data_IF_899097503195
#
_entry.id   IF_899097503195
#
_cell.length_a   1.000
_cell.length_b   1.000
_cell.length_c   1.000
_cell.angle_alpha   90.00
_cell.angle_beta   90.00
_cell.angle_gamma   90.00
#
_symmetry.space_group_name_H-M   'P 1'
#
loop_
_entity.id
_entity.type
_entity.pdbx_description
1 polymer ?
#
# COMPACT_ATOMS: atom_id res chain seq x y z
N UNK A 1 24.53 15.29 32.75
CA UNK A 1 23.10 13.57 32.95
C UNK A 1 22.45 14.04 32.12
N UNK A 2 21.82 15.53 31.68
CA UNK A 2 20.81 15.35 30.29
C UNK A 2 21.65 15.25 29.27
N UNK A 3 22.69 15.57 28.51
CA UNK A 3 23.54 15.52 27.39
C UNK A 3 23.81 14.06 27.35
N UNK A 4 23.77 12.64 28.08
CA UNK A 4 23.78 11.26 27.98
C UNK A 4 22.26 10.74 27.69
N UNK A 5 21.26 11.61 28.56
CA UNK A 5 19.95 11.11 27.96
C UNK A 5 19.51 11.24 26.24
N UNK A 6 20.21 12.64 25.95
CA UNK A 6 19.64 12.81 24.67
C UNK A 6 20.46 11.79 23.47
N UNK A 7 21.58 11.54 23.73
CA UNK A 7 22.87 10.68 23.09
C UNK A 7 22.27 9.38 22.99
N UNK A 8 21.75 8.95 24.16
CA UNK A 8 20.61 7.45 23.69
C UNK A 8 19.91 7.62 23.43
N UNK A 9 19.22 8.43 23.22
CA UNK A 9 17.23 9.00 22.25
C UNK A 9 18.20 8.78 20.89
N UNK A 10 18.91 9.20 20.29
CA UNK A 10 19.73 9.61 19.20
C UNK A 10 20.02 8.29 18.98
N UNK A 11 20.97 7.53 19.60
CA UNK A 11 21.24 6.11 18.93
C UNK A 11 20.30 5.23 18.88
N UNK A 12 19.06 5.65 19.68
CA UNK A 12 17.96 4.67 19.54
C UNK A 12 17.08 4.67 18.31
N UNK A 13 17.41 5.96 17.85
CA UNK A 13 16.69 6.97 16.59
C UNK A 13 17.15 6.01 15.43
N UNK A 14 18.82 6.03 15.77
CA UNK A 14 19.25 5.59 14.34
C UNK A 14 19.39 4.43 14.40
N UNK A 15 19.08 3.27 15.38
CA UNK A 15 18.74 1.90 15.38
C UNK A 15 17.17 1.47 14.36
N UNK A 16 16.59 2.33 15.22
CA UNK A 16 15.30 2.60 14.43
C UNK A 16 14.89 2.87 12.73
N UNK A 17 16.21 3.91 12.46
CA UNK A 17 16.17 3.90 11.34
C UNK A 17 16.89 2.93 10.37
N UNK A 18 17.61 2.54 10.80
CA UNK A 18 18.31 0.93 10.30
C UNK A 18 17.31 -0.23 10.11
N UNK A 19 16.49 0.11 10.99
CA UNK A 19 15.25 -1.14 10.90
C UNK A 19 14.35 -0.66 9.84
N UNK A 20 13.88 0.07 9.93
CA UNK A 20 12.86 1.00 8.97
C UNK A 20 13.60 0.74 7.83
N UNK A 21 14.83 1.16 7.15
CA UNK A 21 15.76 0.76 6.03
C UNK A 21 15.58 -1.37 5.86
N UNK A 22 15.19 -1.62 6.69
CA UNK A 22 15.55 -2.77 6.16
C UNK A 22 13.90 -3.46 5.80
N UNK A 23 13.32 -3.35 7.02
CA UNK A 23 11.84 -3.62 6.89
C UNK A 23 10.75 -3.06 6.88
N UNK A 24 9.54 -3.66 5.95
CA UNK A 24 8.61 -2.11 5.34
C UNK A 24 7.93 -2.35 6.39
N UNK A 25 7.64 -3.14 6.73
CA UNK A 25 6.30 -3.76 7.78
C UNK A 25 5.92 -3.56 9.28
N UNK A 26 7.01 -2.98 10.06
CA UNK A 26 6.75 -2.47 11.14
C UNK A 26 6.85 -0.54 11.72
N UNK A 27 5.47 -0.25 11.42
CA UNK A 27 5.48 1.02 11.60
C UNK A 27 4.82 0.80 13.32
N UNK A 28 4.28 -0.20 13.58
CA UNK A 28 3.81 -0.68 14.99
C UNK A 28 5.29 -0.50 15.60
N UNK A 29 6.30 -0.76 15.55
CA UNK A 29 7.14 -0.76 16.56
C UNK A 29 8.41 0.44 16.23
N UNK A 30 7.76 1.26 15.37
CA UNK A 30 8.65 2.94 15.39
C UNK A 30 7.34 3.21 16.19
N UNK A 31 6.17 3.13 16.19
CA UNK A 31 5.52 3.98 16.66
C UNK A 31 4.95 3.84 18.52
N UNK A 32 5.83 2.62 18.63
CA UNK A 32 5.80 2.61 20.07
C UNK A 32 7.62 2.53 20.73
N UNK A 33 8.01 2.87 19.38
CA UNK A 33 9.79 3.75 20.07
C UNK A 33 9.33 4.73 19.89
N UNK A 34 8.89 5.51 19.49
CA UNK A 34 8.66 7.23 19.15
C UNK A 34 7.21 7.40 20.88
N UNK A 35 6.63 6.95 20.49
CA UNK A 35 5.80 6.99 21.98
C UNK A 35 6.41 6.88 23.03
N UNK A 36 7.06 5.92 23.29
CA UNK A 36 8.16 5.46 24.87
C UNK A 36 9.65 6.74 24.68
N UNK A 37 9.76 6.75 23.46
CA UNK A 37 11.09 8.47 23.75
C UNK A 37 10.23 9.31 23.69
N UNK A 38 9.09 9.73 23.37
CA UNK A 38 8.42 10.93 23.40
C UNK A 38 7.52 11.38 24.76
N UNK A 39 7.36 10.45 25.41
CA UNK A 39 5.92 10.14 26.69
C UNK A 39 4.58 10.65 26.10
N UNK A 40 4.48 10.61 24.72
CA UNK A 40 3.49 11.46 24.01
C UNK A 40 2.95 10.07 23.07
N UNK A 41 0.91 9.92 23.11
CA UNK A 41 0.78 9.34 21.92
C UNK A 41 1.19 9.92 20.39
N UNK A 42 1.84 8.73 19.73
CA UNK A 42 1.98 8.96 18.66
C UNK A 42 1.58 8.31 17.37
N UNK A 43 0.62 8.76 16.33
CA UNK A 43 -0.14 8.39 15.05
C UNK A 43 0.99 8.44 13.85
N UNK A 44 1.24 7.73 13.23
CA UNK A 44 1.83 7.32 11.91
C UNK A 44 0.80 6.89 10.78
N UNK A 45 0.20 8.33 10.01
CA UNK A 45 -0.62 8.21 8.86
C UNK A 45 -0.54 8.22 7.54
N UNK A 46 -1.05 7.67 6.68
CA UNK A 46 -0.35 7.78 4.99
C UNK A 46 -0.88 9.21 4.17
N UNK A 47 -0.88 9.39 3.02
CA UNK A 47 -2.11 10.00 2.06
C UNK A 47 -3.46 9.83 2.34
N UNK A 48 -4.00 9.16 2.34
CA UNK A 48 -5.38 8.65 2.56
C UNK A 48 -6.26 8.98 3.48
N UNK A 49 -5.21 9.24 5.12
CA UNK A 49 -5.38 8.93 6.35
C UNK A 49 -6.00 7.77 6.92
N UNK A 50 -5.72 6.70 5.91
CA UNK A 50 -5.24 5.31 6.75
C UNK A 50 -3.77 5.51 8.17
N UNK A 51 -4.64 5.36 9.11
CA UNK A 51 -3.73 5.01 10.51
C UNK A 51 -2.69 4.03 10.05
N UNK A 52 -2.02 3.95 9.53
CA UNK A 52 -0.35 2.70 9.61
C UNK A 52 -0.09 1.88 10.70
N UNK A 53 0.00 3.28 11.85
CA UNK A 53 0.06 2.40 13.00
C UNK A 53 0.12 3.77 14.55
N UNK A 54 -0.44 3.04 15.69
CA UNK A 54 -0.36 4.11 16.50
C UNK A 54 -0.14 3.36 17.95
N UNK A 55 0.14 4.56 18.79
CA UNK A 55 0.48 3.92 20.18
C UNK A 55 0.20 5.00 20.80
N UNK A 56 -0.98 5.33 22.09
CA UNK A 56 -1.60 5.47 22.71
C UNK A 56 -1.98 5.21 24.01
N UNK A 57 -1.73 5.11 25.48
CA UNK A 57 -2.19 5.05 26.18
C UNK A 57 -3.29 5.61 27.10
N UNK A 58 -4.23 6.61 25.98
CA UNK A 58 -5.05 6.82 26.63
C UNK A 58 -6.46 6.71 25.75
N UNK A 59 -7.61 6.91 26.31
CA UNK A 59 -8.57 6.12 25.75
C UNK A 59 -9.27 7.41 24.75
N UNK A 60 -9.32 8.46 25.53
CA UNK A 60 -10.17 9.69 24.88
C UNK A 60 -8.64 10.52 24.50
N UNK A 61 -8.27 9.93 23.14
CA UNK A 61 -6.81 10.12 22.87
C UNK A 61 -7.32 11.49 21.98
N UNK A 62 -6.22 11.76 20.83
CA UNK A 62 -6.73 13.04 19.79
C UNK A 62 -7.55 12.86 18.85
N UNK A 63 -7.50 11.41 18.46
CA UNK A 63 -8.75 10.87 17.45
C UNK A 63 -9.47 9.93 18.06
N UNK A 64 -10.40 9.95 17.38
CA UNK A 64 -11.57 8.87 18.29
C UNK A 64 -11.41 7.61 17.92
N UNK A 65 -12.14 7.23 19.45
CA UNK A 65 -12.22 5.76 18.87
C UNK A 65 -12.45 4.89 17.87
N UNK A 66 -13.42 5.47 17.22
CA UNK A 66 -14.37 5.01 16.51
C UNK A 66 -13.02 4.86 15.14
N UNK A 67 -12.53 6.20 15.10
CA UNK A 67 -11.52 6.32 14.03
C UNK A 67 -10.42 5.35 14.19
N UNK A 68 -9.49 5.28 15.38
CA UNK A 68 -8.19 4.57 15.84
C UNK A 68 -9.04 2.89 15.59
N UNK A 69 -10.07 2.49 15.81
CA UNK A 69 -10.52 0.93 15.96
C UNK A 69 -10.65 0.63 14.71
N UNK A 70 -11.19 1.88 13.45
CA UNK A 70 -11.46 1.58 12.10
C UNK A 70 -10.59 1.81 11.59
N UNK A 71 -9.38 2.50 12.27
CA UNK A 71 -7.89 2.53 11.21
C UNK A 71 -7.65 3.69 9.86
N UNK A 72 -8.87 4.06 10.16
CA UNK A 72 -8.75 5.15 9.36
C UNK A 72 -9.50 6.71 9.81
N UNK A 73 -8.94 7.82 9.60
CA UNK A 73 -9.34 9.18 9.99
C UNK A 73 -10.62 9.69 9.58
N UNK A 74 -11.44 10.43 10.05
CA UNK A 74 -12.54 10.79 9.11
C UNK A 74 -12.07 12.25 8.74
N UNK A 75 -12.84 12.50 7.24
CA UNK A 75 -12.57 13.75 6.63
C UNK A 75 -12.27 15.08 7.38
N UNK A 76 -12.92 15.24 8.62
CA UNK A 76 -12.59 16.72 9.37
C UNK A 76 -11.11 16.48 10.29
N UNK A 77 -11.06 15.11 10.50
CA UNK A 77 -9.61 14.77 11.45
C UNK A 77 -8.38 15.29 10.10
N UNK A 78 -8.28 14.56 8.74
CA UNK A 78 -7.36 14.79 7.66
C UNK A 78 -7.49 15.69 7.45
N UNK A 79 -8.83 16.58 7.18
CA UNK A 79 -8.30 18.16 6.87
C UNK A 79 -8.01 18.78 7.71
N UNK A 80 -7.87 18.61 9.40
CA UNK A 80 -6.98 19.38 10.26
C UNK A 80 -5.96 19.13 10.09
N UNK A 81 -5.12 17.85 10.11
CA UNK A 81 -3.98 17.91 10.21
C UNK A 81 -3.21 17.62 8.90
N UNK A 82 -3.94 18.18 7.53
CA UNK A 82 -3.41 18.73 6.47
C UNK A 82 -3.09 19.92 6.39
N UNK A 83 -3.81 20.76 7.08
CA UNK A 83 -3.36 22.15 7.30
C UNK A 83 -2.15 22.53 7.29
N UNK A 84 -1.05 22.22 7.82
CA UNK A 84 -0.01 21.93 8.62
C UNK A 84 0.95 21.30 7.11
N UNK A 85 1.53 22.39 5.99
CA UNK A 85 2.81 21.83 5.29
C UNK A 85 3.71 22.37 5.88
N UNK A 86 4.51 22.41 6.81
CA UNK A 86 5.59 22.56 7.72
C UNK A 86 5.48 22.00 9.27
N UNK A 87 6.28 21.28 9.95
CA UNK A 87 6.10 20.94 11.02
C UNK A 87 5.87 21.74 12.40
N UNK A 88 4.18 21.50 13.12
CA UNK A 88 4.25 22.57 13.73
C UNK A 88 3.75 21.84 15.35
N UNK A 89 4.56 22.29 16.44
CA UNK A 89 4.94 22.45 17.83
C UNK A 89 4.00 23.14 18.63
N UNK A 90 3.47 22.16 19.62
CA UNK A 90 2.91 22.76 20.38
C UNK A 90 1.10 23.25 20.64
N UNK A 91 0.62 22.91 19.58
CA UNK A 91 -0.93 23.07 19.29
C UNK A 91 -1.28 22.39 20.11
N UNK A 92 -2.17 23.45 20.88
CA UNK A 92 -3.17 23.32 22.57
C UNK A 92 -4.42 23.40 21.45
N UNK A 93 -4.93 21.73 21.45
CA UNK A 93 -6.33 21.98 21.17
C UNK A 93 -7.11 20.31 22.33
N UNK A 94 -8.09 20.86 22.76
CA UNK A 94 -9.13 19.61 23.18
C UNK A 94 -8.42 19.34 24.60
N UNK A 95 -7.54 20.15 25.21
CA UNK A 95 -6.72 19.75 26.40
C UNK A 95 -5.31 19.23 26.26
N UNK A 96 -4.93 19.14 25.16
CA UNK A 96 -3.63 18.40 24.69
C UNK A 96 -2.99 19.11 23.68
N UNK A 97 -1.39 18.76 24.12
CA UNK A 97 -0.26 19.80 23.07
C UNK A 97 -0.33 18.63 21.96
N UNK A 98 -0.53 18.96 20.88
CA UNK A 98 -0.14 18.40 19.61
C UNK A 98 1.13 18.75 19.20
N UNK A 99 1.93 17.85 18.28
CA UNK A 99 3.01 17.62 17.76
C UNK A 99 2.56 17.14 15.71
N UNK A 100 2.81 18.48 14.66
CA UNK A 100 1.63 17.64 13.56
C UNK A 100 3.06 18.15 12.61
N UNK A 101 3.59 16.76 12.56
CA UNK A 101 4.61 16.36 11.90
C UNK A 101 5.13 16.35 9.92
N UNK A 102 4.25 16.82 8.73
CA UNK A 102 4.23 16.45 7.62
C UNK A 102 5.40 16.19 7.15
N UNK A 103 4.64 14.45 6.31
CA UNK A 103 6.19 13.72 5.59
C UNK A 103 5.77 14.19 4.38
N UNK A 104 6.95 14.49 3.14
CA UNK A 104 6.89 15.16 2.00
C UNK A 104 7.69 14.53 1.23
N UNK A 105 7.47 14.31 0.05
CA UNK A 105 8.55 13.55 -0.50
C UNK A 105 8.58 14.51 -2.37
N UNK A 106 9.40 15.20 -3.14
CA UNK A 106 9.56 15.75 -4.26
C UNK A 106 8.63 16.76 -3.92
N UNK A 107 8.30 17.70 -2.81
CA UNK A 107 6.65 18.47 -2.99
C UNK A 107 5.50 17.66 -2.74
N UNK A 108 5.33 16.44 -2.64
CA UNK A 108 3.91 15.65 -2.72
C UNK A 108 3.80 15.09 -1.50
N UNK A 109 3.01 15.21 -0.50
CA UNK A 109 2.38 14.56 0.79
C UNK A 109 2.31 13.36 0.76
N UNK A 110 3.31 12.84 2.03
CA UNK A 110 2.75 11.15 1.31
C UNK A 110 2.36 10.43 2.98
N UNK A 111 2.22 11.56 3.77
CA UNK A 111 1.77 11.44 5.43
C UNK A 111 1.72 12.48 6.14
N UNK A 112 1.78 11.91 7.44
CA UNK A 112 1.44 12.82 8.94
C UNK A 112 2.18 11.83 9.93
N UNK A 113 3.08 12.31 10.89
CA UNK A 113 3.32 11.73 12.32
C UNK A 113 2.49 12.85 12.90
N UNK A 114 1.64 12.34 14.01
CA UNK A 114 1.33 13.08 14.45
C UNK A 114 1.63 12.73 16.52
N UNK A 115 1.98 13.86 17.21
CA UNK A 115 2.14 13.52 18.62
C UNK A 115 1.31 14.19 19.38
N UNK A 116 0.62 13.75 20.73
CA UNK A 116 -0.19 14.23 21.59
C UNK A 116 -0.11 13.66 23.28
N UNK A 117 -0.25 14.56 23.45
CA UNK A 117 0.26 14.83 25.33
C UNK A 117 -1.02 15.75 26.06
N UNK A 118 -1.20 15.02 26.99
CA UNK A 118 -1.96 16.19 27.83
C UNK A 118 -1.26 17.21 28.93
N UNK A 119 -0.10 16.54 29.37
CA UNK A 119 0.51 16.94 30.46
C UNK A 119 1.12 18.58 30.48
N UNK A 120 2.33 18.17 29.10
CA UNK A 120 2.89 19.36 29.26
C UNK A 120 3.36 19.67 27.99
N UNK A 121 3.80 20.80 27.56
CA UNK A 121 4.17 20.76 25.99
C UNK A 121 5.55 20.81 25.95
N UNK A 122 5.86 20.27 24.11
CA UNK A 122 7.12 19.27 24.05
C UNK A 122 7.90 20.49 23.63
N UNK A 123 9.33 20.43 24.47
CA UNK A 123 10.80 21.19 24.55
C UNK A 123 11.35 21.30 23.05
N UNK A 124 12.50 21.67 22.89
CA UNK A 124 13.19 21.66 21.86
C UNK A 124 14.15 20.61 21.08
N UNK A 125 14.43 19.22 22.17
CA UNK A 125 15.04 18.06 21.79
C UNK A 125 13.84 17.63 21.56
N UNK A 126 12.83 17.50 22.37
CA UNK A 126 11.27 16.55 21.57
C UNK A 126 10.88 16.55 20.61
N UNK A 127 10.49 18.25 20.25
CA UNK A 127 10.14 18.31 18.34
C UNK A 127 11.26 18.20 17.82
N UNK A 128 12.53 18.18 18.15
CA UNK A 128 13.81 17.63 17.09
C UNK A 128 13.52 16.01 17.18
N UNK A 129 13.09 15.74 18.29
CA UNK A 129 13.41 13.85 18.19
C UNK A 129 11.68 13.70 17.21
N UNK A 130 11.17 14.25 17.42
CA UNK A 130 9.32 13.96 16.57
C UNK A 130 9.57 13.99 14.98
N UNK A 131 10.51 15.57 14.43
CA UNK A 131 11.17 15.37 13.22
C UNK A 131 11.68 14.57 12.72
N UNK A 132 12.66 14.03 13.89
CA UNK A 132 13.40 12.75 13.20
C UNK A 132 12.85 11.44 13.19
N UNK A 133 11.80 11.31 14.19
CA UNK A 133 10.75 10.57 14.05
C UNK A 133 9.78 10.37 13.06
N UNK A 134 9.51 11.48 12.54
CA UNK A 134 9.09 11.80 10.97
C UNK A 134 9.55 11.12 9.99
N UNK A 135 11.12 11.66 10.21
CA UNK A 135 11.91 11.34 8.88
C UNK A 135 11.82 9.62 8.61
N UNK A 136 12.24 9.05 9.66
CA UNK A 136 11.87 7.49 9.94
C UNK A 136 10.72 7.04 9.46
N UNK A 137 10.06 7.37 9.66
CA UNK A 137 8.49 7.06 8.71
C UNK A 137 8.57 7.22 7.45
N UNK A 138 9.02 8.39 6.92
CA UNK A 138 9.22 8.72 5.72
C UNK A 138 9.88 8.02 5.13
N UNK A 139 10.90 7.18 5.50
CA UNK A 139 11.87 5.89 5.07
C UNK A 139 11.00 5.12 4.87
N UNK A 140 10.23 4.89 5.56
CA UNK A 140 8.81 3.43 5.80
C UNK A 140 8.42 3.77 5.01
N UNK A 141 7.49 4.87 5.33
CA UNK A 141 6.59 5.34 3.48
C UNK A 141 7.12 4.84 2.13
N UNK A 142 8.24 5.36 2.17
CA UNK A 142 8.63 5.15 0.70
C UNK A 142 9.15 4.23 0.33
N UNK A 143 9.78 2.99 1.08
CA UNK A 143 9.84 1.66 0.79
C UNK A 143 8.24 1.23 0.48
N UNK A 144 7.37 1.58 1.68
CA UNK A 144 5.86 0.80 1.12
C UNK A 144 5.35 1.17 -0.26
N UNK A 145 5.53 2.56 -0.58
CA UNK A 145 5.12 2.94 -1.41
C UNK A 145 5.80 1.96 -2.92
N UNK A 146 7.27 2.32 -3.32
CA UNK A 146 8.13 1.37 -4.19
C UNK A 146 7.57 -0.01 -4.10
N UNK A 147 7.52 -0.80 -3.00
CA UNK A 147 7.28 -2.06 -2.67
C UNK A 147 5.72 -2.44 -3.77
N UNK A 148 4.79 -1.49 -3.34
CA UNK A 148 3.36 -1.47 -3.76
C UNK A 148 3.41 -1.49 -5.42
N UNK A 149 4.63 -0.57 -6.09
CA UNK A 149 4.39 0.41 -7.51
C UNK A 149 5.43 -0.86 -7.87
N UNK A 150 6.24 -1.73 -7.26
CA UNK A 150 7.15 -2.80 -8.28
C UNK A 150 6.15 -4.31 -8.19
N UNK A 151 5.43 -4.22 -7.26
CA UNK A 151 4.78 -5.58 -7.01
C UNK A 151 3.32 -5.19 -8.53
N UNK A 152 2.92 -4.46 -8.18
CA UNK A 152 1.94 -3.87 -9.42
C UNK A 152 2.13 -3.38 -10.77
N UNK A 153 3.89 -3.29 -10.65
CA UNK A 153 4.84 -3.68 -12.02
C UNK A 153 4.77 -5.04 -12.72
N UNK A 154 5.32 -5.89 -11.70
CA UNK A 154 5.68 -6.54 -11.53
C UNK A 154 4.13 -7.99 -12.10
N UNK A 155 3.06 -7.63 -11.65
CA UNK A 155 1.74 -8.04 -12.38
C UNK A 155 1.89 -7.62 -13.72
N UNK A 156 1.71 -6.34 -14.54
CA UNK A 156 1.30 -5.78 -15.59
C UNK A 156 2.51 -6.57 -16.45
N UNK A 157 3.91 -6.74 -16.25
CA UNK A 157 5.03 -7.27 -17.20
C UNK A 157 4.53 -8.81 -16.89
N UNK A 158 4.39 -9.69 -16.00
CA UNK A 158 3.67 -11.24 -15.96
C UNK A 158 2.84 -11.41 -17.22
N UNK A 159 1.58 -10.50 -17.54
CA UNK A 159 0.79 -10.38 -18.60
C UNK A 159 1.60 -10.04 -19.68
N UNK A 160 1.51 -8.77 -20.08
CA UNK A 160 2.91 -8.17 -20.95
C UNK A 160 3.50 -9.30 -21.75
N UNK A 161 4.46 -9.92 -21.29
CA UNK A 161 5.18 -11.21 -21.28
C UNK A 161 4.52 -12.72 -22.34
N UNK A 162 3.41 -12.72 -21.15
CA UNK A 162 2.50 -14.18 -21.58
C UNK A 162 1.89 -13.61 -23.05
N UNK A 163 1.11 -12.27 -23.03
CA UNK A 163 0.98 -11.81 -24.48
C UNK A 163 1.80 -11.60 -25.47
N UNK A 164 3.09 -11.80 -25.39
CA UNK A 164 4.29 -11.82 -26.58
C UNK A 164 4.32 -12.79 -26.88
N UNK A 165 4.37 -14.35 -25.73
CA UNK A 165 4.93 -15.10 -26.47
C UNK A 165 3.54 -15.60 -27.61
N UNK A 166 2.33 -15.00 -27.68
CA UNK A 166 1.14 -15.88 -27.90
C UNK A 166 1.58 -15.25 -29.45
N UNK A 167 1.35 -16.30 -30.86
CA UNK A 167 1.56 -15.94 -32.32
C UNK A 167 -0.12 -15.23 -32.73
N UNK A 168 0.59 -14.32 -33.76
CA UNK A 168 -1.06 -13.53 -34.03
C UNK A 168 -2.54 -13.98 -33.92
N UNK A 169 -2.54 -15.23 -34.37
CA UNK A 169 -3.66 -15.66 -34.53
C UNK A 169 -3.66 -16.46 -32.76
N UNK A 170 -2.72 -16.68 -31.93
CA UNK A 170 -3.26 -17.31 -30.50
C UNK A 170 -3.43 -15.58 -29.56
N UNK A 171 -3.19 -14.68 -30.17
CA UNK A 171 -3.32 -13.76 -29.12
C UNK A 171 -4.86 -12.79 -29.82
N UNK A 172 -5.55 -12.98 -31.24
CA UNK A 172 -7.02 -13.02 -31.99
C UNK A 172 -7.57 -13.64 -31.00
N UNK A 173 -7.41 -15.09 -30.80
CA UNK A 173 -8.00 -15.88 -29.87
C UNK A 173 -8.04 -15.63 -28.71
N UNK A 174 -7.18 -15.44 -27.72
CA UNK A 174 -7.04 -14.96 -26.34
C UNK A 174 -8.36 -13.39 -26.65
N UNK A 175 -8.07 -12.45 -27.35
CA UNK A 175 -9.23 -11.13 -27.60
C UNK A 175 -10.74 -11.76 -27.89
N UNK A 176 -11.31 -13.07 -27.90
CA UNK A 176 -12.16 -13.50 -28.43
C UNK A 176 -12.45 -14.13 -27.56
N UNK A 177 -11.90 -14.80 -26.64
CA UNK A 177 -12.03 -15.76 -25.76
C UNK A 177 -12.77 -15.14 -24.56
N UNK A 178 -11.21 -13.95 -24.24
CA UNK A 178 -11.75 -12.69 -22.55
C UNK A 178 -12.91 -11.71 -23.24
N UNK A 179 -13.20 -11.43 -24.76
CA UNK A 179 -14.46 -10.30 -24.60
C UNK A 179 -15.95 -11.08 -24.28
N UNK A 180 -15.73 -12.49 -24.34
CA UNK A 180 -17.10 -13.36 -23.97
C UNK A 180 -17.21 -13.79 -22.40
N UNK A 181 -16.06 -13.52 -21.68
CA UNK A 181 -16.19 -13.73 -20.23
C UNK A 181 -16.44 -12.61 -19.34
N UNK A 182 -17.66 -12.87 -18.74
CA UNK A 182 -17.67 -11.43 -18.04
C UNK A 182 -17.19 -11.75 -16.39
N UNK A 183 -16.32 -11.08 -16.28
CA UNK A 183 -15.79 -10.68 -14.81
C UNK A 183 -14.46 -11.16 -14.75
N UNK A 184 -14.01 -11.92 -13.47
CA UNK A 184 -12.30 -13.10 -13.29
C UNK A 184 -12.60 -14.19 -13.86
N UNK A 185 -13.72 -15.27 -14.59
CA UNK A 185 -14.00 -16.55 -14.16
C UNK A 185 -15.12 -16.89 -15.55
N UNK A 186 -15.08 -18.22 -15.86
CA UNK A 186 -16.20 -18.13 -16.70
C UNK A 186 -15.86 -19.74 -17.58
N UNK A 187 -17.05 -20.28 -18.18
CA UNK A 187 -17.05 -21.71 -18.86
C UNK A 187 -16.90 -20.88 -20.13
N UNK A 188 -15.81 -22.18 -20.75
CA UNK A 188 -15.68 -21.85 -22.43
C UNK A 188 -15.96 -22.96 -23.47
N UNK A 189 -16.24 -22.97 -24.25
CA UNK A 189 -16.55 -23.90 -25.18
C UNK A 189 -15.61 -24.08 -26.28
N UNK A 190 -14.44 -24.46 -26.35
CA UNK A 190 -13.70 -24.48 -27.37
C UNK A 190 -13.78 -24.76 -29.23
N UNK A 191 -14.99 -25.56 -28.74
CA UNK A 191 -15.62 -25.97 -30.26
C UNK A 191 -16.60 -24.82 -31.22
N UNK A 192 -17.55 -24.32 -30.43
CA UNK A 192 -18.34 -23.29 -30.44
C UNK A 192 -17.14 -22.24 -30.84
N UNK A 193 -16.81 -21.26 -30.26
CA UNK A 193 -15.59 -20.51 -30.47
C UNK A 193 -14.85 -20.53 -31.79
N UNK A 194 -14.08 -21.97 -31.86
CA UNK A 194 -13.44 -22.15 -32.95
C UNK A 194 -14.16 -22.25 -33.86
N UNK A 195 -15.62 -22.47 -33.80
CA UNK A 195 -16.43 -22.22 -35.35
C UNK A 195 -17.01 -20.27 -35.81
N UNK A 196 -17.20 -20.45 -34.44
CA UNK A 196 -17.63 -18.56 -34.76
C UNK A 196 -16.97 -17.45 -35.57
N UNK A 197 -15.38 -17.85 -34.77
CA UNK A 197 -14.31 -16.70 -35.48
C UNK A 197 -13.35 -16.86 -36.64
N UNK A 198 -13.94 -18.40 -36.56
CA UNK A 198 -12.95 -19.35 -37.48
C UNK A 198 -11.87 -19.56 -37.54
N UNK A 199 -11.08 -19.83 -36.28
CA UNK A 199 -10.23 -20.33 -35.60
C UNK A 199 -9.75 -21.95 -35.58
N UNK A 200 -8.90 -22.53 -35.24
CA UNK A 200 -8.48 -23.86 -35.27
C UNK A 200 -8.77 -23.83 -33.84
N UNK A 201 -9.41 -25.41 -33.01
CA UNK A 201 -9.37 -25.62 -31.71
C UNK A 201 -7.78 -25.59 -31.10
N UNK A 202 -7.07 -26.31 -32.33
CA UNK A 202 -5.62 -25.85 -31.74
C UNK A 202 -4.78 -24.62 -31.02
N UNK A 203 -5.36 -23.49 -32.08
CA UNK A 203 -5.11 -22.33 -31.87
C UNK A 203 -5.33 -21.69 -30.02
N UNK A 204 -6.89 -22.02 -29.90
CA UNK A 204 -7.84 -21.75 -29.07
C UNK A 204 -6.54 -22.05 -27.65
N UNK A 205 -6.94 -23.50 -27.92
CA UNK A 205 -6.16 -24.49 -26.52
C UNK A 205 -4.38 -24.41 -26.15
N UNK A 206 -3.77 -23.89 -27.65
CA UNK A 206 -2.02 -23.57 -27.47
C UNK A 206 -2.41 -22.01 -26.58
N UNK A 207 -3.08 -21.01 -26.86
CA UNK A 207 -3.43 -19.97 -26.66
C UNK A 207 -3.44 -19.84 -24.84
N UNK A 208 -4.40 -19.99 -24.20
CA UNK A 208 -4.74 -21.04 -22.66
C UNK A 208 -3.95 -21.80 -22.45
N UNK A 209 -3.01 -22.51 -22.91
CA UNK A 209 -1.83 -23.00 -21.90
C UNK A 209 -0.58 -22.43 -22.20
N UNK A 210 -0.65 -21.25 -23.04
CA UNK A 210 0.83 -20.31 -22.51
C UNK A 210 0.14 -19.31 -21.36
N UNK A 211 -1.07 -18.79 -21.69
CA UNK A 211 -1.49 -17.95 -20.67
C UNK A 211 -1.21 -18.66 -19.05
N UNK A 212 -1.70 -19.77 -18.86
CA UNK A 212 -2.00 -20.69 -17.88
C UNK A 212 -0.39 -21.06 -17.14
N UNK A 213 0.57 -21.53 -18.24
CA UNK A 213 2.01 -21.72 -18.00
C UNK A 213 2.54 -20.55 -17.21
N UNK A 214 2.41 -18.75 -17.80
CA UNK A 214 2.65 -17.48 -17.56
C UNK A 214 1.95 -17.50 -15.71
N UNK A 215 0.94 -18.15 -15.48
CA UNK A 215 0.62 -17.65 -14.23
C UNK A 215 -0.28 -16.63 -14.36
N UNK A 216 -1.18 -16.62 -15.39
CA UNK A 216 -2.28 -15.52 -15.86
C UNK A 216 -3.25 -15.71 -15.71
N UNK A 217 -3.96 -17.15 -15.81
CA UNK A 217 -4.75 -17.49 -15.80
C UNK A 217 -4.67 -19.04 -15.14
N UNK A 218 -6.05 -19.63 -14.52
CA UNK A 218 -6.14 -20.97 -14.32
C UNK A 218 -7.35 -21.75 -15.28
N UNK A 219 -7.08 -22.56 -15.59
CA UNK A 219 -7.56 -23.38 -17.03
C UNK A 219 -7.77 -24.98 -16.64
N UNK A 220 -8.88 -25.29 -16.51
CA UNK A 220 -9.40 -26.52 -16.14
C UNK A 220 -10.75 -27.39 -17.21
N UNK A 221 -9.86 -28.35 -17.24
CA UNK A 221 -10.33 -28.87 -18.61
C UNK A 221 -11.60 -29.57 -17.95
N UNK A 222 -13.38 -29.31 -18.45
CA UNK A 222 -13.95 -30.65 -17.81
C UNK A 222 -14.71 -31.13 -18.90
N UNK A 223 -13.63 -31.30 -19.87
CA UNK A 223 -14.69 -32.63 -21.15
C UNK A 223 -15.54 -32.02 -22.03
N UNK A 224 -16.26 -32.86 -22.30
CA UNK A 224 -17.66 -31.76 -22.86
C UNK A 224 -18.23 -31.06 -22.12
N UNK A 225 -18.59 -30.92 -21.24
CA UNK A 225 -18.82 -29.28 -20.56
C UNK A 225 -18.37 -27.94 -21.10
N UNK A 226 -17.02 -28.17 -21.56
CA UNK A 226 -15.95 -26.52 -21.73
C UNK A 226 -15.04 -26.68 -20.65
N UNK A 227 -14.38 -25.75 -20.60
CA UNK A 227 -12.95 -25.27 -20.01
C UNK A 227 -13.22 -24.45 -19.05
N UNK A 228 -13.33 -24.79 -17.75
CA UNK A 228 -13.86 -23.27 -16.84
C UNK A 228 -11.90 -22.88 -16.94
N UNK A 229 -12.59 -21.17 -17.07
CA UNK A 229 -11.16 -20.19 -16.98
C UNK A 229 -11.36 -19.58 -15.53
N UNK A 230 -10.63 -19.29 -15.21
CA UNK A 230 -9.47 -18.36 -13.79
C UNK A 230 -9.10 -17.29 -14.17
N UNK A 231 -9.30 -15.91 -14.03
CA UNK A 231 -8.47 -14.89 -14.63
C UNK A 231 -7.82 -14.57 -13.42
N UNK A 232 -6.42 -15.13 -13.10
CA UNK A 232 -5.14 -14.43 -11.91
C UNK A 232 -4.87 -13.14 -11.59
N UNK A 233 -4.73 -13.17 -12.82
CA UNK A 233 -4.17 -11.56 -13.08
C UNK A 233 -5.37 -10.49 -13.43
N UNK A 234 -5.32 -9.39 -12.33
CA UNK A 234 -6.42 -8.43 -12.96
C UNK A 234 -6.00 -7.32 -14.04
N UNK A 235 -4.72 -7.43 -14.49
CA UNK A 235 -4.12 -6.47 -15.44
C UNK A 235 -4.34 -7.50 -17.03
N UNK A 236 -4.72 -8.63 -17.25
CA UNK A 236 -4.82 -8.86 -18.00
C UNK A 236 -6.01 -8.47 -19.36
N UNK A 237 -7.41 -8.21 -18.60
CA UNK A 237 -8.37 -6.92 -19.43
C UNK A 237 -7.25 -5.88 -19.95
N UNK A 238 -6.58 -5.16 -18.72
CA UNK A 238 -6.52 -3.91 -19.49
C UNK A 238 -4.89 -3.85 -20.40
N UNK A 239 -4.33 -5.37 -19.95
CA UNK A 239 -3.42 -4.99 -21.02
C UNK A 239 -4.25 -5.78 -22.66
N UNK A 240 -5.06 -6.41 -22.58
CA UNK A 240 -5.57 -7.07 -24.12
C UNK A 240 -6.46 -5.94 -24.89
N UNK A 241 -6.67 -4.84 -24.27
CA UNK A 241 -7.22 -3.37 -24.77
C UNK A 241 -6.04 -2.49 -25.62
N UNK A 242 -4.83 -2.54 -25.20
CA UNK A 242 -3.83 -2.03 -25.92
C UNK A 242 -3.37 -2.49 -26.77
N UNK A 243 -3.40 -4.15 -26.75
CA UNK A 243 -3.14 -4.54 -28.23
C UNK A 243 -3.71 -4.87 -29.34
#
# INVERSE_FOLDING_TARGET
>A
MENTNLMEKNRAMHLLLQKAANDVADFEYTAEHLHNMLGAAAYIIDKQGNILAYRDDVKDGTFSYEEVTAGKLNEESVGYIYRYTQSASNIFRDGRYLMIVPITNMGERMGTVVFSRADESFDSEEIMLGEYGAAISAVQLLRMINRKAETEARKKNVVQLALEVLSYSELEAVKYIFGEIEGSEGFLIASKLAEEYKLTRSVIVNALRKLESAGVIDARSLGMKGTYIKVLNDYLYEELEKV
#
